data_IF_971210935810
#
_entry.id   IF_971210935810
#
_cell.length_a   1.000
_cell.length_b   1.000
_cell.length_c   1.000
_cell.angle_alpha   90.00
_cell.angle_beta   90.00
_cell.angle_gamma   90.00
#
_symmetry.space_group_name_H-M   'P 1'
#
loop_
_entity.id
_entity.type
_entity.pdbx_description
1 polymer ?
#
# COMPACT_ATOMS: atom_id res chain seq x y z
N UNK A 1 11.35 0.94 18.43
CA UNK A 1 11.24 2.39 18.32
C UNK A 1 12.20 2.65 19.80
N UNK A 2 11.74 2.31 20.94
CA UNK A 2 11.91 2.62 22.14
C UNK A 2 13.68 1.40 22.14
N UNK A 3 13.88 0.77 21.61
CA UNK A 3 14.67 -0.33 21.63
C UNK A 3 16.14 0.11 21.85
N UNK A 4 16.16 1.73 20.42
CA UNK A 4 16.94 2.42 20.06
C UNK A 4 17.09 3.35 21.55
N UNK A 5 16.13 3.61 22.28
CA UNK A 5 16.90 4.78 23.25
C UNK A 5 17.96 3.97 24.21
N UNK A 6 18.69 4.49 24.26
CA UNK A 6 20.12 3.74 24.76
C UNK A 6 19.74 3.68 26.43
N UNK A 7 18.98 4.32 27.26
CA UNK A 7 18.67 4.69 28.61
C UNK A 7 17.70 3.80 28.97
N UNK A 8 16.64 3.43 28.02
CA UNK A 8 15.57 2.26 28.27
C UNK A 8 15.44 0.82 28.55
N UNK A 9 14.83 0.81 29.03
CA UNK A 9 15.35 -0.77 29.59
C UNK A 9 13.65 -1.17 29.75
N UNK A 10 13.67 -2.55 30.21
CA UNK A 10 12.44 -3.27 29.88
C UNK A 10 11.64 -3.13 31.29
N UNK A 11 12.55 -2.74 32.49
CA UNK A 11 12.02 -2.22 33.73
C UNK A 11 11.43 -0.68 33.53
N UNK A 12 11.91 0.04 32.57
CA UNK A 12 11.10 1.08 32.81
C UNK A 12 10.07 1.00 31.73
N UNK A 13 9.90 0.68 31.02
CA UNK A 13 8.68 0.07 30.43
C UNK A 13 7.51 -0.28 31.42
N UNK A 14 7.73 -1.22 32.57
CA UNK A 14 6.73 -2.16 33.03
C UNK A 14 6.30 -0.84 34.01
N UNK A 15 7.44 -0.20 34.67
CA UNK A 15 6.72 1.44 35.31
C UNK A 15 5.70 2.36 34.65
N UNK A 16 6.45 2.53 33.74
CA UNK A 16 5.28 3.68 32.59
C UNK A 16 3.92 3.04 32.23
N UNK A 17 3.71 1.47 32.12
CA UNK A 17 2.80 0.85 31.96
C UNK A 17 1.33 0.57 33.02
N UNK A 18 2.58 1.19 34.44
CA UNK A 18 1.38 0.93 35.63
C UNK A 18 1.00 2.41 35.86
N UNK A 19 1.52 3.44 35.53
CA UNK A 19 1.34 5.24 35.95
C UNK A 19 -0.01 5.36 34.89
N UNK A 20 -0.99 5.48 35.91
CA UNK A 20 -2.66 5.94 35.33
C UNK A 20 -2.55 7.30 34.77
N UNK A 21 -1.38 8.22 34.63
CA UNK A 21 -1.31 9.07 33.68
C UNK A 21 -0.63 8.99 32.66
N UNK A 22 -0.73 9.88 31.48
CA UNK A 22 -0.40 9.39 30.72
C UNK A 22 0.97 10.05 30.64
N UNK A 23 2.04 9.36 29.82
CA UNK A 23 3.12 9.66 29.78
C UNK A 23 3.59 9.68 28.35
N UNK A 24 4.39 10.64 27.97
CA UNK A 24 5.49 10.57 26.56
C UNK A 24 6.84 10.41 26.76
N UNK A 25 7.17 9.56 26.01
CA UNK A 25 8.26 9.02 25.81
C UNK A 25 9.05 9.64 24.32
N UNK A 26 10.01 10.13 24.38
CA UNK A 26 10.88 10.71 22.88
C UNK A 26 11.65 9.83 22.66
N UNK A 27 11.70 9.68 21.19
CA UNK A 27 12.50 8.57 20.50
C UNK A 27 14.01 9.52 20.44
N UNK A 28 14.77 9.22 20.90
CA UNK A 28 16.65 9.32 20.87
C UNK A 28 17.29 9.69 19.77
N UNK A 29 16.17 9.28 18.42
CA UNK A 29 16.93 9.08 17.08
C UNK A 29 15.42 9.69 15.91
N UNK A 30 15.78 10.20 15.28
CA UNK A 30 14.91 10.88 14.16
C UNK A 30 14.81 9.44 13.40
N UNK A 31 13.29 8.58 12.89
CA UNK A 31 13.49 7.58 12.37
C UNK A 31 12.04 8.26 11.38
N UNK A 32 12.58 7.80 9.80
CA UNK A 32 11.92 8.66 8.72
C UNK A 32 10.50 7.96 8.76
N UNK A 33 9.49 8.33 8.77
CA UNK A 33 8.01 8.46 8.65
C UNK A 33 7.10 8.59 7.10
N UNK A 34 6.97 7.69 6.52
CA UNK A 34 6.32 7.79 5.35
C UNK A 34 4.86 7.38 5.39
N UNK A 35 3.79 7.73 4.86
CA UNK A 35 2.53 7.55 4.42
C UNK A 35 2.60 7.39 2.84
N UNK A 36 2.41 5.92 2.32
CA UNK A 36 2.06 5.39 1.87
C UNK A 36 0.53 5.29 1.26
N UNK A 37 0.04 5.52 -0.12
CA UNK A 37 -1.34 5.24 -0.52
C UNK A 37 -0.81 4.42 -2.07
N UNK A 38 -1.53 3.10 -1.78
CA UNK A 38 -1.06 2.14 -2.67
C UNK A 38 -2.45 1.37 -3.05
N UNK A 39 -2.97 1.54 -4.19
CA UNK A 39 -3.96 0.68 -4.21
C UNK A 39 -3.80 -1.24 -4.74
N UNK A 40 -2.15 -0.92 -4.86
CA UNK A 40 -2.01 -2.56 -5.37
C UNK A 40 -0.37 -2.81 -5.22
N UNK A 41 0.08 -3.83 -4.14
CA UNK A 41 1.14 -4.00 -3.87
C UNK A 41 1.60 -5.24 -3.94
N UNK A 42 2.81 -5.43 -3.66
CA UNK A 42 3.19 -6.95 -3.62
C UNK A 42 3.18 -7.65 -1.99
N UNK A 43 2.83 -8.89 -1.59
CA UNK A 43 2.90 -9.31 -0.23
C UNK A 43 3.93 -9.82 -0.03
N UNK A 44 4.63 -10.65 1.17
CA UNK A 44 6.12 -11.20 1.64
C UNK A 44 6.05 -12.55 1.20
N UNK A 45 4.46 -12.97 -0.21
CA UNK A 45 5.33 -14.25 -0.52
C UNK A 45 5.45 -13.71 -1.88
N UNK A 46 5.54 -12.86 -2.62
CA UNK A 46 5.46 -12.70 -3.77
C UNK A 46 4.50 -12.41 -4.56
N UNK A 47 3.06 -12.43 -3.73
CA UNK A 47 1.44 -12.06 -4.52
C UNK A 47 1.22 -10.86 -4.37
N UNK A 48 0.57 -10.51 -5.30
CA UNK A 48 -0.23 -8.73 -5.84
C UNK A 48 -1.37 -9.22 -4.91
N UNK A 49 -1.86 -7.90 -4.36
CA UNK A 49 -2.60 -8.03 -3.51
C UNK A 49 -3.00 -6.41 -4.21
N UNK A 50 -4.51 -6.43 -4.26
CA UNK A 50 -5.66 -5.23 -4.93
C UNK A 50 -6.21 -4.57 -3.37
N UNK A 51 -6.08 -3.25 -3.06
CA UNK A 51 -6.88 -2.74 -1.94
C UNK A 51 -7.59 -1.98 -2.88
N UNK A 52 -8.84 -1.33 -1.98
CA UNK A 52 -9.34 -0.55 -2.29
C UNK A 52 -9.08 1.03 -2.51
N UNK A 53 -9.79 1.50 -3.82
CA UNK A 53 -9.37 3.20 -4.27
C UNK A 53 -10.44 4.13 -3.83
N UNK A 54 -10.47 4.23 -1.91
CA UNK A 54 -11.11 4.62 -1.39
C UNK A 54 -11.09 6.52 -1.54
N UNK A 55 -9.88 6.86 -1.90
CA UNK A 55 -9.94 8.41 -2.81
C UNK A 55 -10.47 8.52 -3.86
N UNK A 56 -10.40 7.50 -4.94
CA UNK A 56 -11.15 7.90 -6.05
C UNK A 56 -9.90 8.02 -7.27
N UNK A 57 -8.75 7.87 -6.90
CA UNK A 57 -7.35 8.47 -7.52
C UNK A 57 -7.10 7.56 -8.72
N UNK A 58 -7.20 6.16 -8.24
CA UNK A 58 -6.89 5.01 -9.80
C UNK A 58 -8.22 5.94 -10.84
N UNK A 59 -9.22 5.92 -10.73
CA UNK A 59 -10.04 6.30 -11.64
C UNK A 59 -9.38 7.93 -12.47
N UNK A 60 -8.94 8.61 -11.77
CA UNK A 60 -7.96 9.85 -12.16
C UNK A 60 -6.98 9.07 -12.82
N UNK A 61 -6.18 8.48 -12.74
CA UNK A 61 -4.94 8.47 -13.30
C UNK A 61 -5.72 7.24 -14.80
N UNK A 62 -6.31 6.38 -14.14
CA UNK A 62 -7.04 6.01 -15.81
C UNK A 62 -7.51 7.00 -16.91
N UNK A 63 -8.08 8.08 -16.25
CA UNK A 63 -8.87 9.11 -17.50
C UNK A 63 -7.36 9.79 -17.85
N UNK A 64 -6.35 10.17 -17.03
CA UNK A 64 -4.97 11.06 -17.58
C UNK A 64 -4.30 10.06 -18.23
N UNK A 65 -3.95 8.80 -18.25
CA UNK A 65 -3.40 8.26 -18.57
C UNK A 65 -4.14 7.73 -20.50
N UNK A 66 -5.40 7.59 -20.42
CA UNK A 66 -6.51 7.45 -21.58
C UNK A 66 -6.17 8.91 -22.30
N UNK A 67 -6.13 9.98 -21.55
CA UNK A 67 -5.92 11.70 -22.47
C UNK A 67 -4.84 11.37 -23.03
N UNK A 68 -3.78 10.79 -22.81
CA UNK A 68 -1.94 10.61 -22.90
C UNK A 68 -1.81 9.42 -24.45
N UNK A 69 -2.83 8.53 -24.21
CA UNK A 69 -2.72 7.65 -25.40
C UNK A 69 -1.60 6.44 -24.68
N UNK A 70 -1.24 7.11 -23.41
CA UNK A 70 -0.35 6.14 -22.68
C UNK A 70 -1.08 4.68 -21.79
N UNK A 71 -2.53 4.79 -22.24
CA UNK A 71 -3.33 3.81 -21.64
C UNK A 71 -3.52 2.83 -22.68
N UNK A 72 -2.81 1.15 -22.86
CA UNK A 72 -3.21 0.19 -23.56
C UNK A 72 -4.79 -0.04 -23.92
N UNK A 73 -4.75 0.45 -25.56
CA UNK A 73 -6.62 0.00 -25.67
C UNK A 73 -6.22 -1.41 -25.97
N UNK A 74 -6.91 -2.43 -25.15
CA UNK A 74 -6.68 -3.49 -25.32
C UNK A 74 -8.31 -4.16 -26.08
N UNK A 75 -8.28 -4.18 -27.01
CA UNK A 75 -9.02 -5.39 -28.29
C UNK A 75 -9.70 -6.22 -27.40
N UNK A 76 -10.63 -6.66 -26.99
CA UNK A 76 -11.52 -7.74 -26.66
C UNK A 76 -11.79 -8.23 -27.77
N UNK A 77 -11.00 -9.08 -28.88
CA UNK A 77 -11.78 -9.93 -29.45
C UNK A 77 -12.96 -10.76 -29.30
N UNK A 78 -13.80 -10.48 -30.23
CA UNK A 78 -15.01 -11.51 -29.90
C UNK A 78 -14.25 -13.39 -29.77
N UNK A 79 -14.60 -14.01 -28.97
CA UNK A 79 -14.73 -15.47 -28.61
C UNK A 79 -15.22 -16.06 -30.31
N UNK A 80 -13.91 -16.59 -30.99
CA UNK A 80 -14.81 -17.65 -32.01
C UNK A 80 -16.09 -17.80 -31.19
N UNK A 81 -17.35 -18.04 -31.89
CA UNK A 81 -18.24 -18.92 -32.00
C UNK A 81 -17.87 -20.40 -31.27
N UNK A 82 -18.38 -20.71 -29.96
CA UNK A 82 -18.05 -22.26 -29.63
C UNK A 82 -16.79 -22.24 -28.66
N UNK A 83 -15.84 -21.04 -27.81
CA UNK A 83 -15.18 -20.98 -27.70
C UNK A 83 -15.47 -20.26 -25.92
N UNK A 84 -15.24 -20.73 -24.77
CA UNK A 84 -14.95 -20.67 -23.47
C UNK A 84 -14.07 -19.30 -23.02
N UNK A 85 -12.78 -18.90 -24.07
CA UNK A 85 -11.79 -18.67 -23.74
C UNK A 85 -11.80 -17.28 -24.75
N UNK A 86 -11.93 -15.99 -23.46
CA UNK A 86 -11.38 -14.54 -24.29
C UNK A 86 -9.94 -14.49 -24.09
N UNK A 87 -8.95 -14.39 -25.35
CA UNK A 87 -7.88 -13.99 -25.13
C UNK A 87 -7.80 -12.32 -25.31
N UNK A 88 -7.29 -11.63 -24.59
CA UNK A 88 -6.71 -10.17 -24.82
C UNK A 88 -6.09 -9.91 -25.97
N UNK A 89 -5.83 -9.33 -26.46
CA UNK A 89 -4.68 -8.68 -27.83
C UNK A 89 -4.56 -7.27 -27.20
N UNK A 90 -3.46 -7.14 -27.81
CA UNK A 90 -2.67 -5.87 -27.27
C UNK A 90 -1.98 -5.18 -28.80
N UNK A 91 -2.80 -4.27 -29.49
CA UNK A 91 -2.50 -3.41 -30.52
C UNK A 91 -1.44 -2.36 -30.48
#
# INVERSE_FOLDING_TARGET
VLDSNKTWKESDMEAVLKEPETVEIQADQSFPVYILYQTVWRDSQGTLVFGPDVYGWDKQLVRALQATDAYPRFSVEPAPAGSNTTLASVR
#
